data_IF_473668988688
#
_entry.id   IF_473668988688
#
_cell.length_a   1.000
_cell.length_b   1.000
_cell.length_c   1.000
_cell.angle_alpha   90.00
_cell.angle_beta   90.00
_cell.angle_gamma   90.00
#
_symmetry.space_group_name_H-M   'P 1'
#
loop_
_entity.id
_entity.type
_entity.pdbx_description
1 polymer ?
#
# COMPACT_ATOMS: atom_id res chain seq x y z
N UNK A 1 15.46 -8.49 -7.51
CA UNK A 1 15.58 -8.81 -8.49
C UNK A 1 15.80 -8.34 -9.79
N UNK A 2 16.81 -8.79 -10.69
CA UNK A 2 17.43 -8.28 -11.70
C UNK A 2 17.39 -8.71 -13.18
N UNK A 3 17.39 -10.21 -12.78
CA UNK A 3 17.02 -11.42 -14.40
C UNK A 3 16.31 -12.43 -14.05
N UNK A 4 15.67 -12.98 -14.92
CA UNK A 4 15.28 -14.57 -14.69
C UNK A 4 16.12 -14.94 -14.01
N UNK A 5 17.28 -15.36 -14.14
CA UNK A 5 18.01 -16.92 -13.41
C UNK A 5 18.11 -17.02 -11.43
N UNK A 6 18.22 -14.93 -11.49
CA UNK A 6 18.19 -14.43 -10.20
C UNK A 6 16.68 -15.14 -9.37
N UNK A 7 15.58 -14.69 -10.47
CA UNK A 7 14.47 -14.77 -10.50
C UNK A 7 13.58 -16.29 -10.09
N UNK A 8 14.34 -17.47 -10.48
CA UNK A 8 14.41 -18.80 -10.29
C UNK A 8 14.95 -18.99 -9.12
N UNK A 9 16.09 -18.43 -8.75
CA UNK A 9 16.90 -18.68 -7.14
C UNK A 9 16.38 -18.18 -5.95
N UNK A 10 15.58 -16.92 -5.91
CA UNK A 10 14.90 -16.54 -5.22
C UNK A 10 13.20 -17.37 -5.09
N UNK A 11 12.96 -17.95 -5.94
CA UNK A 11 11.36 -18.90 -5.78
C UNK A 11 11.99 -19.97 -5.39
N UNK A 12 13.09 -20.17 -5.75
CA UNK A 12 13.47 -21.67 -4.94
C UNK A 12 13.43 -21.32 -3.01
N UNK A 13 13.59 -20.49 -2.69
CA UNK A 13 14.26 -19.91 -1.23
C UNK A 13 12.52 -19.73 -0.82
N UNK A 14 11.88 -19.24 -1.37
CA UNK A 14 10.12 -18.79 -0.53
C UNK A 14 9.35 -20.31 -0.38
N UNK A 15 9.03 -20.40 0.49
CA UNK A 15 8.06 -21.68 0.84
C UNK A 15 6.62 -20.85 0.68
N UNK A 16 5.79 -20.85 -0.64
CA UNK A 16 4.89 -20.03 -0.63
C UNK A 16 3.88 -20.88 -1.89
N UNK A 17 2.59 -20.80 -1.54
CA UNK A 17 1.85 -21.75 -2.58
C UNK A 17 1.41 -20.87 -3.96
N UNK A 18 1.73 -19.41 -3.37
CA UNK A 18 1.62 -18.41 -4.33
C UNK A 18 2.65 -17.18 -4.60
N UNK A 19 3.23 -17.05 -5.39
CA UNK A 19 4.32 -15.71 -6.14
C UNK A 19 3.41 -15.07 -6.30
N UNK A 20 4.07 -13.62 -5.95
CA UNK A 20 3.87 -11.99 -6.85
C UNK A 20 5.14 -11.55 -6.72
N UNK A 21 5.04 -11.38 -8.54
CA UNK A 21 6.15 -10.68 -9.42
C UNK A 21 6.12 -9.34 -9.39
N UNK A 22 6.21 -8.14 -8.81
CA UNK A 22 5.84 -6.54 -8.95
C UNK A 22 7.41 -5.87 -9.45
N UNK A 23 6.87 -5.10 -10.48
CA UNK A 23 7.77 -4.25 -10.96
C UNK A 23 8.23 -3.44 -10.60
N UNK A 24 9.22 -2.41 -9.96
CA UNK A 24 9.88 -1.49 -9.25
C UNK A 24 10.17 -0.87 -10.05
N UNK A 25 8.94 0.56 -9.97
CA UNK A 25 9.50 1.78 -10.80
C UNK A 25 8.88 2.66 -9.57
N UNK A 26 9.22 4.14 -10.13
CA UNK A 26 9.31 5.24 -9.09
C UNK A 26 7.76 5.63 -9.50
N UNK A 27 6.68 4.96 -9.31
CA UNK A 27 5.26 5.35 -9.83
C UNK A 27 4.25 3.95 -8.81
N UNK A 28 2.92 4.18 -8.82
CA UNK A 28 1.69 3.93 -8.22
C UNK A 28 0.95 3.46 -9.53
N UNK A 29 -0.34 2.67 -9.54
CA UNK A 29 -0.62 1.97 -10.55
C UNK A 29 0.04 0.81 -11.22
N UNK A 30 1.16 0.58 -10.86
CA UNK A 30 1.56 -0.50 -11.59
C UNK A 30 1.20 -1.81 -11.97
N UNK A 31 -0.13 -2.17 -10.86
CA UNK A 31 -0.93 -3.29 -11.03
C UNK A 31 -1.63 -3.10 -12.30
N UNK A 32 -1.96 -2.37 -12.32
CA UNK A 32 -3.37 -1.66 -13.41
C UNK A 32 -2.47 -1.56 -14.61
N UNK A 33 -1.33 -1.29 -15.01
CA UNK A 33 -0.43 -1.12 -15.76
C UNK A 33 0.09 -2.42 -16.38
N UNK A 34 0.03 -3.50 -15.67
CA UNK A 34 0.28 -5.11 -15.93
C UNK A 34 1.30 -5.43 -15.18
N UNK A 35 2.17 -4.69 -14.04
CA UNK A 35 3.30 -4.33 -13.57
C UNK A 35 3.44 -5.45 -12.53
N UNK A 36 2.49 -5.90 -12.21
CA UNK A 36 2.18 -7.16 -11.29
C UNK A 36 1.70 -8.37 -11.75
N UNK A 37 1.65 -9.96 -11.60
CA UNK A 37 1.93 -10.77 -12.07
C UNK A 37 1.58 -11.53 -10.89
N UNK A 38 0.94 -12.64 -10.98
CA UNK A 38 0.64 -13.58 -9.84
C UNK A 38 0.35 -14.96 -10.63
N UNK A 39 1.51 -16.28 -9.59
CA UNK A 39 1.21 -17.18 -9.84
C UNK A 39 1.30 -18.16 -8.89
N UNK A 40 0.44 -19.66 -8.99
CA UNK A 40 0.80 -20.74 -8.43
C UNK A 40 2.30 -21.54 -8.66
N UNK A 41 2.85 -21.35 -9.75
CA UNK A 41 3.36 -22.29 -10.52
C UNK A 41 5.05 -21.62 -10.08
N UNK A 42 6.10 -22.09 -9.05
CA UNK A 42 7.59 -21.73 -9.15
C UNK A 42 8.14 -21.57 -10.51
N UNK A 43 8.02 -22.66 -11.20
CA UNK A 43 9.17 -22.68 -12.66
C UNK A 43 8.72 -21.41 -13.45
N UNK A 44 6.41 -20.91 -13.82
CA UNK A 44 6.58 -19.87 -14.29
C UNK A 44 7.47 -18.46 -13.83
N UNK A 45 7.72 -18.30 -12.83
CA UNK A 45 8.35 -16.61 -12.22
C UNK A 45 9.99 -16.59 -12.99
N UNK A 46 10.58 -17.29 -13.96
CA UNK A 46 11.52 -16.78 -14.59
C UNK A 46 10.48 -16.13 -15.63
N UNK A 47 9.75 -16.71 -16.08
CA UNK A 47 9.06 -16.59 -17.37
C UNK A 47 8.33 -15.02 -16.77
N UNK A 48 7.79 -15.12 -16.05
CA UNK A 48 7.46 -13.58 -15.46
C UNK A 48 8.07 -12.43 -15.55
N UNK A 49 9.30 -12.75 -14.68
CA UNK A 49 10.17 -12.05 -15.01
C UNK A 49 11.35 -11.96 -15.88
N UNK A 50 11.46 -12.50 -17.45
CA UNK A 50 11.77 -12.13 -18.47
C UNK A 50 10.54 -11.36 -19.56
N UNK A 51 9.25 -11.53 -18.84
CA UNK A 51 8.83 -10.14 -19.34
C UNK A 51 8.31 -9.21 -18.83
N UNK A 52 8.89 -9.16 -17.13
CA UNK A 52 8.55 -7.84 -16.60
C UNK A 52 9.99 -6.58 -16.77
N UNK A 53 11.44 -7.23 -17.28
CA UNK A 53 12.40 -6.77 -16.60
C UNK A 53 12.51 -6.05 -18.19
N UNK A 54 13.03 -4.78 -17.93
CA UNK A 54 13.19 -4.06 -19.37
C UNK A 54 11.28 -3.20 -20.25
N UNK A 55 10.59 -3.87 -19.90
CA UNK A 55 9.25 -3.45 -20.04
C UNK A 55 9.22 -1.50 -19.69
N UNK A 56 8.66 -0.95 -20.30
CA UNK A 56 7.92 0.43 -20.57
C UNK A 56 6.53 0.18 -19.62
N UNK A 57 6.08 0.90 -18.42
CA UNK A 57 5.02 0.94 -17.61
C UNK A 57 4.35 2.14 -18.01
N UNK A 58 3.53 2.20 -18.21
CA UNK A 58 2.88 3.75 -18.31
C UNK A 58 1.83 3.60 -17.15
N UNK A 59 1.46 4.27 -16.48
CA UNK A 59 1.04 4.51 -15.43
C UNK A 59 0.22 6.11 -15.40
N UNK A 60 -0.80 6.50 -14.74
CA UNK A 60 -1.00 8.11 -14.84
C UNK A 60 -0.13 8.66 -14.14
N UNK A 61 0.97 8.30 -12.98
CA UNK A 61 1.61 8.74 -12.80
C UNK A 61 2.86 8.94 -13.46
N UNK A 62 3.62 8.13 -14.78
CA UNK A 62 4.36 8.14 -15.06
C UNK A 62 4.58 9.18 -16.29
N UNK A 63 3.12 9.26 -16.63
CA UNK A 63 2.59 10.28 -17.70
C UNK A 63 2.86 9.32 -19.14
N UNK A 64 2.81 9.85 -20.08
CA UNK A 64 2.99 8.87 -21.60
C UNK A 64 4.20 8.15 -22.32
N UNK A 65 5.42 8.73 -21.50
CA UNK A 65 6.73 8.09 -21.80
C UNK A 65 7.26 6.71 -20.99
N UNK A 66 6.20 6.51 -19.66
CA UNK A 66 6.28 5.43 -19.14
C UNK A 66 7.79 5.64 -18.09
N UNK A 67 7.91 4.69 -17.42
CA UNK A 67 9.29 4.04 -16.87
C UNK A 67 9.37 2.75 -17.16
N UNK A 68 10.97 2.21 -17.36
CA UNK A 68 11.24 1.34 -17.88
C UNK A 68 11.85 0.29 -16.04
N UNK A 69 11.40 -0.96 -16.36
CA UNK A 69 11.25 -2.15 -15.12
C UNK A 69 13.13 -2.26 -15.49
N UNK A 70 13.54 -1.97 -14.51
CA UNK A 70 15.30 -2.81 -14.08
C UNK A 70 15.16 -3.14 -13.23
N UNK A 71 14.16 -3.26 -12.00
CA UNK A 71 14.15 -4.57 -10.83
C UNK A 71 13.06 -4.96 -10.50
N UNK A 72 12.34 -6.30 -9.92
CA UNK A 72 11.44 -7.11 -9.52
C UNK A 72 11.76 -6.64 -8.16
N UNK A 73 10.50 -6.94 -7.63
CA UNK A 73 10.06 -7.71 -6.19
C UNK A 73 9.59 -9.12 -6.62
N UNK A 74 10.23 -9.77 -5.86
CA UNK A 74 9.63 -11.38 -5.48
C UNK A 74 9.21 -12.19 -4.37
N UNK A 75 7.86 -11.73 -3.91
CA UNK A 75 7.09 -11.80 -2.69
C UNK A 75 6.24 -13.08 -2.62
N UNK A 76 5.69 -13.67 -1.50
CA UNK A 76 4.84 -14.59 -1.08
C UNK A 76 3.66 -13.94 -1.27
N UNK A 77 2.56 -14.72 -1.59
CA UNK A 77 1.18 -13.91 -1.77
C UNK A 77 0.29 -14.32 -0.62
N UNK A 78 -0.13 -13.17 -0.12
CA UNK A 78 -1.43 -13.06 0.75
C UNK A 78 -2.74 -13.44 0.38
N UNK A 79 -3.32 -13.90 1.66
CA UNK A 79 -4.81 -14.16 1.16
C UNK A 79 -5.59 -13.22 1.81
N UNK A 80 -5.44 -11.92 0.89
CA UNK A 80 -6.33 -11.04 1.41
C UNK A 80 -7.65 -10.96 1.19
N UNK A 81 -8.47 -10.87 2.72
CA UNK A 81 -9.83 -10.90 2.93
C UNK A 81 -10.31 -9.49 2.66
N UNK A 82 -9.61 -8.42 3.01
CA UNK A 82 -9.54 -6.90 2.12
C UNK A 82 -8.49 -6.28 2.36
N UNK A 83 -9.03 -5.39 1.36
CA UNK A 83 -8.00 -4.29 1.10
C UNK A 83 -8.67 -2.94 1.80
N UNK A 84 -7.57 -2.04 2.86
CA UNK A 84 -7.62 -0.87 3.16
C UNK A 84 -7.16 0.22 2.69
N UNK A 85 -7.36 1.55 2.57
CA UNK A 85 -5.99 2.85 2.33
C UNK A 85 -5.83 3.29 3.84
N UNK A 86 -4.57 3.36 3.75
CA UNK A 86 -3.93 4.51 4.76
C UNK A 86 -3.55 5.43 4.68
N UNK A 87 -3.11 6.93 5.28
CA UNK A 87 -2.56 7.63 4.81
C UNK A 87 -2.21 8.53 6.13
N UNK A 88 -1.26 9.21 6.19
CA UNK A 88 -1.04 10.58 6.97
C UNK A 88 -0.75 11.33 6.07
N UNK A 89 -1.10 13.07 6.36
CA UNK A 89 -0.37 13.89 5.60
C UNK A 89 -0.97 15.45 6.67
N UNK A 90 -0.60 16.08 6.16
CA UNK A 90 -0.52 17.78 6.56
C UNK A 90 -2.09 18.28 5.92
N UNK A 91 -3.23 18.24 6.63
CA UNK A 91 -4.49 18.80 6.26
C UNK A 91 -4.28 20.28 5.67
N UNK A 92 -4.81 20.86 4.52
CA UNK A 92 -4.31 22.33 3.89
C UNK A 92 -5.19 23.07 5.23
N UNK A 93 -6.24 22.88 5.15
CA UNK A 93 -7.63 23.43 5.89
C UNK A 93 -7.04 23.87 7.28
N UNK A 94 -7.06 22.72 7.77
CA UNK A 94 -6.60 23.29 9.83
C UNK A 94 -4.98 23.01 9.60
N UNK A 95 -4.23 22.63 8.96
CA UNK A 95 -2.80 22.79 9.20
C UNK A 95 -2.01 21.53 10.52
N UNK A 96 -3.47 20.92 10.11
CA UNK A 96 -2.58 19.96 11.54
C UNK A 96 -2.84 18.57 10.21
N UNK A 97 -1.75 17.49 11.56
CA UNK A 97 -1.57 15.79 10.94
C UNK A 97 -2.88 14.83 10.87
N UNK A 98 -3.34 14.44 9.78
CA UNK A 98 -4.64 14.04 9.38
C UNK A 98 -4.32 12.40 8.78
N UNK A 99 -4.75 11.77 9.07
CA UNK A 99 -4.99 10.24 9.05
C UNK A 99 -6.00 10.15 7.92
N UNK A 100 -5.66 9.64 6.80
CA UNK A 100 -6.82 9.74 5.73
C UNK A 100 -7.42 8.48 5.62
N UNK A 101 -8.58 7.87 6.01
CA UNK A 101 -8.37 6.12 6.00
C UNK A 101 -9.92 5.91 5.13
N UNK A 102 -9.66 4.61 4.24
CA UNK A 102 -10.96 4.18 3.53
C UNK A 102 -11.03 2.69 3.52
N UNK A 103 -12.14 1.93 3.15
CA UNK A 103 -12.71 0.42 3.73
C UNK A 103 -12.46 0.59 1.14
N UNK A 104 -11.53 1.57 0.52
CA UNK A 104 -11.44 1.20 -0.20
C UNK A 104 -10.15 0.98 -0.63
N UNK A 105 -9.58 0.05 -0.37
CA UNK A 105 -8.29 0.07 -0.68
C UNK A 105 -7.36 -0.62 -2.27
N UNK A 106 -6.67 -0.38 -2.21
CA UNK A 106 -6.10 -0.43 -3.54
C UNK A 106 -6.42 0.12 -5.00
N UNK A 107 -7.06 1.37 -4.76
CA UNK A 107 -7.69 2.01 -5.57
C UNK A 107 -6.97 3.64 -5.32
N UNK A 108 -7.34 4.29 -6.62
CA UNK A 108 -6.72 6.06 -5.99
C UNK A 108 -7.23 6.12 -5.16
N UNK A 109 -6.95 6.65 -4.07
CA UNK A 109 -8.10 7.82 -3.12
C UNK A 109 -8.51 8.80 -4.23
N UNK A 110 -8.09 9.50 -4.63
CA UNK A 110 -8.98 10.60 -5.20
C UNK A 110 -9.90 10.06 -6.21
N UNK A 111 -10.06 9.16 -6.97
CA UNK A 111 -10.97 7.97 -7.60
C UNK A 111 -12.11 8.40 -5.95
N UNK A 112 -11.61 7.35 -5.02
CA UNK A 112 -12.50 7.13 -4.06
C UNK A 112 -13.36 8.66 -3.20
N UNK A 113 -12.52 9.39 -3.48
CA UNK A 113 -13.01 11.15 -2.57
C UNK A 113 -13.86 12.16 -3.72
N UNK A 114 -13.86 11.39 -5.27
CA UNK A 114 -14.46 12.17 -6.11
C UNK A 114 -15.91 11.33 -6.11
N UNK A 115 -15.77 10.28 -5.92
CA UNK A 115 -17.18 9.13 -6.76
C UNK A 115 -17.83 8.49 -5.16
N UNK A 116 -16.90 8.50 -4.17
CA UNK A 116 -17.53 8.17 -2.73
C UNK A 116 -16.59 8.76 -1.86
N UNK A 117 -17.56 10.52 -1.67
CA UNK A 117 -16.56 11.23 -0.63
C UNK A 117 -16.53 10.44 0.97
N UNK A 118 -17.83 9.30 0.99
CA UNK A 118 -18.53 9.66 2.08
C UNK A 118 -17.50 8.35 2.90
N UNK A 119 -16.83 7.19 1.87
CA UNK A 119 -16.13 6.66 2.08
C UNK A 119 -14.88 7.19 2.70
N UNK A 120 -14.32 8.13 2.58
CA UNK A 120 -13.21 9.00 3.62
C UNK A 120 -13.33 9.30 4.83
N UNK A 121 -12.64 8.49 5.61
CA UNK A 121 -12.65 8.98 6.92
C UNK A 121 -11.13 10.18 7.04
N UNK A 122 -11.15 11.32 7.75
CA UNK A 122 -10.45 11.80 8.31
C UNK A 122 -10.71 11.81 9.79
N UNK A 123 -9.26 11.69 10.28
CA UNK A 123 -8.91 11.55 11.72
C UNK A 123 -7.62 12.66 11.91
N UNK A 124 -8.04 14.06 12.53
CA UNK A 124 -6.94 15.13 12.82
C UNK A 124 -6.59 15.12 14.22
N UNK A 125 -5.03 15.33 13.92
CA UNK A 125 -4.28 15.19 15.67
C UNK A 125 -3.93 16.26 15.86
N UNK A 126 -4.39 16.78 17.16
CA UNK A 126 -3.90 17.79 17.37
C UNK A 126 -2.59 17.77 17.84
N UNK A 127 -1.70 18.62 17.16
CA UNK A 127 0.20 18.29 17.57
C UNK A 127 0.13 18.73 18.93
N UNK A 128 -0.45 19.87 19.49
CA UNK A 128 -0.03 20.37 20.64
C UNK A 128 0.25 19.10 21.58
N UNK A 129 -0.98 18.72 21.35
CA UNK A 129 -0.92 16.71 22.64
C UNK A 129 -0.77 15.72 21.67
N UNK A 130 -0.41 15.56 20.28
CA UNK A 130 0.11 14.82 19.66
C UNK A 130 -1.01 13.53 19.62
N UNK A 131 -0.84 12.50 18.91
CA UNK A 131 -1.23 10.77 18.91
C UNK A 131 -1.64 10.20 20.00
N UNK A 132 -3.19 10.10 20.06
CA UNK A 132 -3.51 9.57 21.51
C UNK A 132 -4.38 8.17 21.13
N UNK A 133 -4.82 7.62 21.69
CA UNK A 133 -5.16 6.29 21.58
C UNK A 133 -6.74 6.34 21.14
N UNK A 134 -7.14 8.02 21.65
CA UNK A 134 -8.57 7.73 20.61
C UNK A 134 -8.74 7.97 19.20
N UNK A 135 -7.88 8.45 18.76
CA UNK A 135 -7.25 8.40 17.40
C UNK A 135 -7.64 7.43 16.63
N UNK A 136 -6.86 6.34 17.15
CA UNK A 136 -6.25 4.97 16.41
C UNK A 136 -7.61 3.90 16.37
N UNK A 137 -8.42 4.69 18.10
CA UNK A 137 -9.96 3.92 17.78
C UNK A 137 -11.08 4.20 16.86
N UNK A 138 -11.04 5.85 16.46
CA UNK A 138 -11.82 6.41 15.73
C UNK A 138 -11.44 5.85 14.44
N UNK A 139 -10.23 5.64 13.96
CA UNK A 139 -9.96 5.28 12.91
C UNK A 139 -10.47 3.63 12.41
N UNK A 140 -10.16 3.04 13.41
CA UNK A 140 -10.44 1.50 13.69
C UNK A 140 -11.90 1.40 13.40
N UNK A 141 -12.81 2.06 14.24
CA UNK A 141 -14.38 1.95 14.77
C UNK A 141 -14.76 2.29 12.72
N UNK A 142 -14.39 3.34 12.31
CA UNK A 142 -15.20 4.10 10.98
C UNK A 142 -14.63 3.02 9.75
N UNK A 143 -13.40 2.11 9.90
CA UNK A 143 -13.39 1.32 9.26
C UNK A 143 -13.62 -0.05 9.43
N UNK A 144 -14.56 -0.24 10.53
CA UNK A 144 -15.58 -1.46 10.77
C UNK A 144 -14.65 -2.23 11.36
N UNK A 145 -13.30 -1.83 11.98
CA UNK A 145 -12.52 -3.13 12.78
C UNK A 145 -13.07 -3.90 13.94
N UNK A 146 -13.89 -3.38 14.45
CA UNK A 146 -14.51 -4.21 15.24
C UNK A 146 -15.66 -5.10 15.19
N UNK A 147 -16.20 -4.97 13.89
CA UNK A 147 -16.84 -6.44 13.80
C UNK A 147 -16.35 -6.94 12.59
N UNK A 148 -15.50 -7.12 12.16
CA UNK A 148 -14.30 -8.08 11.26
C UNK A 148 -13.45 -8.50 12.04
N UNK A 149 -12.60 -8.03 13.55
CA UNK A 149 -11.49 -8.79 14.01
C UNK A 149 -11.36 -8.05 15.42
N UNK A 150 -12.22 -7.92 16.23
CA UNK A 150 -11.39 -7.05 17.68
C UNK A 150 -10.78 -7.18 17.79
N UNK A 151 -9.84 -8.49 18.12
CA UNK A 151 -8.29 -8.77 18.15
C UNK A 151 -7.42 -7.21 17.58
N UNK A 152 -7.82 -7.23 16.62
CA UNK A 152 -6.84 -6.27 16.08
C UNK A 152 -6.80 -4.85 15.94
N UNK A 153 -7.33 -3.97 16.88
CA UNK A 153 -7.82 -3.01 17.06
C UNK A 153 -6.72 -2.32 17.63
N UNK A 154 -5.97 -3.14 19.13
CA UNK A 154 -4.72 -2.23 19.87
C UNK A 154 -3.44 -2.57 18.98
N UNK A 155 -3.17 -3.56 18.29
CA UNK A 155 -2.15 -3.28 17.29
C UNK A 155 -2.20 -2.40 16.31
N UNK A 156 -3.78 -2.34 15.62
CA UNK A 156 -3.80 -1.31 14.37
C UNK A 156 -3.70 -0.01 15.13
N UNK A 157 -3.94 0.56 16.57
CA UNK A 157 -4.05 2.00 17.14
C UNK A 157 -2.54 2.07 17.41
N UNK A 158 -1.96 1.04 17.78
CA UNK A 158 -0.03 1.11 17.88
C UNK A 158 0.39 1.36 16.67
N UNK A 159 0.14 0.61 15.49
CA UNK A 159 0.96 0.93 14.22
C UNK A 159 0.22 2.64 14.05
N UNK A 160 -0.68 3.06 14.15
CA UNK A 160 -1.69 4.53 13.83
C UNK A 160 -0.23 5.47 14.63
N UNK A 161 -0.29 4.97 15.99
CA UNK A 161 1.00 5.69 16.60
C UNK A 161 2.23 6.00 16.10
N UNK A 162 2.98 4.73 15.51
CA UNK A 162 3.96 4.46 14.91
C UNK A 162 4.46 5.60 13.81
N UNK A 163 3.54 5.25 13.00
CA UNK A 163 3.24 6.00 11.44
C UNK A 163 3.17 7.60 11.78
N UNK A 164 2.11 8.18 12.99
CA UNK A 164 2.30 9.28 13.53
C UNK A 164 3.65 10.04 13.55
N UNK A 165 3.66 8.94 14.51
CA UNK A 165 5.83 9.13 15.11
C UNK A 165 6.60 9.27 13.81
N UNK A 166 6.90 8.25 13.13
CA UNK A 166 7.44 8.08 11.74
C UNK A 166 7.12 9.78 11.17
N UNK A 167 5.68 10.44 10.97
CA UNK A 167 5.48 11.22 10.60
C UNK A 167 6.53 12.84 10.82
N UNK A 168 5.95 12.52 12.04
CA UNK A 168 6.26 14.09 12.87
C UNK A 168 8.02 13.95 12.63
N UNK A 169 9.02 13.08 12.91
CA UNK A 169 10.06 12.53 13.40
C UNK A 169 11.35 12.71 11.93
N UNK A 170 10.10 11.97 11.06
CA UNK A 170 11.25 12.42 9.56
C UNK A 170 10.39 13.68 8.82
N UNK A 171 9.61 14.26 9.40
CA UNK A 171 9.08 15.83 8.50
C UNK A 171 8.66 14.96 7.06
N UNK A 172 8.05 14.16 6.87
CA UNK A 172 7.40 13.34 6.29
C UNK A 172 6.43 14.24 5.44
N UNK A 173 6.11 14.52 4.51
CA UNK A 173 5.22 15.46 3.90
C UNK A 173 3.68 14.49 3.05
N UNK A 174 3.82 13.10 3.16
CA UNK A 174 2.68 11.89 3.09
C UNK A 174 3.54 10.68 3.48
N UNK A 175 2.85 9.61 4.29
CA UNK A 175 3.43 8.84 4.35
C UNK A 175 1.87 8.02 3.97
N UNK A 176 2.35 7.03 3.51
CA UNK A 176 1.03 6.01 2.29
C UNK A 176 0.70 4.22 2.44
N UNK A 177 -0.11 3.72 2.63
CA UNK A 177 -0.14 2.53 2.67
C UNK A 177 -1.05 2.25 2.05
N UNK A 178 -0.96 1.61 0.42
CA UNK A 178 -1.60 1.67 -0.33
C UNK A 178 -1.63 0.08 -0.90
N UNK A 179 -2.69 -1.15 -0.62
CA UNK A 179 -3.37 -1.17 0.54
C UNK A 179 -2.49 -1.51 1.59
N UNK A 180 -3.32 -1.67 2.89
CA UNK A 180 -3.07 -2.03 4.04
C UNK A 180 -4.28 -2.91 3.83
N UNK A 181 -3.75 -4.23 4.42
CA UNK A 181 -4.40 -5.83 4.13
C UNK A 181 -4.49 -6.72 5.67
#
# INVERSE_FOLDING_TARGET
ITSPEAATAWASELNTPVFVVKAQIHAGGRGKAGGVKITKEKGAVAGIAKELIGKTLITHQTGPKGRKVHRLLLEEGANIAKELYLSILVDRDTGWPTFIASTEGGMEIEEVAEKTPEKIIKEAVDPAVGFQGHNGRNVAFALGLQTMEPAVINPFVQMLGNLYRLFMEKHAALVEINPLI
#
